data_IF_177992601519
#
_entry.id   IF_177992601519
#
_cell.length_a   1.000
_cell.length_b   1.000
_cell.length_c   1.000
_cell.angle_alpha   90.00
_cell.angle_beta   90.00
_cell.angle_gamma   90.00
#
_symmetry.space_group_name_H-M   'P 1'
#
loop_
_entity.id
_entity.type
_entity.pdbx_description
1 polymer ?
#
# COMPACT_ATOMS: atom_id res chain seq x y z
N UNK A 1 33.19 9.29 -65.04
CA UNK A 1 32.14 10.39 -63.92
C UNK A 1 30.81 9.60 -63.37
N UNK A 2 31.78 8.38 -62.59
CA UNK A 2 30.44 7.89 -61.94
C UNK A 2 30.73 7.35 -60.19
N UNK A 3 31.65 7.79 -59.93
CA UNK A 3 32.35 7.29 -58.76
C UNK A 3 32.91 8.45 -57.57
N UNK A 4 32.10 9.76 -57.66
CA UNK A 4 32.41 10.45 -56.43
C UNK A 4 31.47 11.54 -55.71
N UNK A 5 30.28 10.86 -55.72
CA UNK A 5 28.72 11.16 -55.31
C UNK A 5 28.15 9.94 -54.36
N UNK A 6 28.86 9.75 -53.55
CA UNK A 6 28.59 8.72 -52.39
C UNK A 6 29.21 8.97 -51.05
N UNK A 7 29.84 9.78 -50.49
CA UNK A 7 30.69 10.09 -49.26
C UNK A 7 30.66 10.98 -48.66
N UNK A 8 29.06 11.73 -49.17
CA UNK A 8 28.66 12.98 -48.48
C UNK A 8 27.97 13.23 -47.38
N UNK A 9 27.08 11.64 -47.52
CA UNK A 9 25.50 11.49 -47.13
C UNK A 9 25.56 10.68 -45.89
N UNK A 10 26.75 10.09 -45.18
CA UNK A 10 27.06 9.74 -44.59
C UNK A 10 27.50 10.40 -42.93
N UNK A 11 27.47 11.50 -43.08
CA UNK A 11 27.94 11.89 -41.44
C UNK A 11 27.29 12.64 -40.86
N UNK A 12 25.42 12.78 -41.41
CA UNK A 12 24.88 13.91 -40.71
C UNK A 12 23.13 13.57 -39.58
N UNK A 13 23.72 11.94 -40.17
CA UNK A 13 22.67 11.60 -38.94
C UNK A 13 23.16 11.01 -37.09
N UNK A 14 24.68 10.56 -37.36
CA UNK A 14 25.56 10.25 -35.58
C UNK A 14 25.24 11.25 -35.10
N UNK A 15 24.63 12.51 -34.84
CA UNK A 15 25.22 13.88 -34.23
C UNK A 15 23.72 14.52 -33.17
N UNK A 16 22.83 14.20 -33.09
CA UNK A 16 21.73 14.22 -32.79
C UNK A 16 20.96 13.17 -31.48
N UNK A 17 22.00 12.18 -31.13
CA UNK A 17 21.45 11.86 -29.99
C UNK A 17 23.06 11.63 -28.55
N UNK A 18 23.01 12.95 -28.54
CA UNK A 18 24.44 12.96 -27.32
C UNK A 18 23.66 14.17 -27.00
N UNK A 19 22.61 15.08 -26.60
CA UNK A 19 22.02 15.79 -25.66
C UNK A 19 20.65 15.33 -25.33
N UNK A 20 20.17 14.29 -24.39
CA UNK A 20 19.25 14.17 -23.69
C UNK A 20 19.78 13.21 -22.65
N UNK A 21 19.80 13.48 -21.44
CA UNK A 21 19.73 12.81 -19.97
C UNK A 21 20.82 11.92 -20.17
N UNK A 22 22.10 12.35 -20.05
CA UNK A 22 23.39 10.97 -19.20
C UNK A 22 23.55 11.97 -18.00
N UNK A 23 23.15 11.42 -17.09
CA UNK A 23 22.69 12.18 -15.63
C UNK A 23 21.93 12.47 -15.44
N UNK A 24 20.91 12.29 -14.51
CA UNK A 24 21.35 10.79 -13.02
C UNK A 24 20.31 9.23 -12.53
N UNK A 25 21.03 8.56 -12.78
CA UNK A 25 20.72 7.30 -12.69
C UNK A 25 20.86 7.82 -10.69
N UNK A 26 19.49 7.88 -10.15
CA UNK A 26 19.65 7.89 -8.72
C UNK A 26 20.57 6.89 -8.11
N UNK A 27 21.57 7.34 -7.21
CA UNK A 27 22.93 6.21 -6.53
C UNK A 27 22.41 5.30 -5.60
N UNK A 28 20.98 5.38 -5.23
CA UNK A 28 20.21 4.74 -4.47
C UNK A 28 18.60 4.72 -4.54
N UNK A 29 17.96 4.20 -4.63
CA UNK A 29 16.46 4.34 -4.16
C UNK A 29 16.00 3.75 -3.16
N UNK A 30 14.88 4.63 -2.62
CA UNK A 30 14.89 5.01 -1.33
C UNK A 30 13.24 4.66 -1.59
N UNK A 31 12.82 3.49 -0.81
CA UNK A 31 11.26 2.96 -0.22
C UNK A 31 10.92 2.90 0.73
N UNK A 32 9.42 2.88 1.21
CA UNK A 32 8.61 2.44 2.20
C UNK A 32 8.28 1.79 1.94
N UNK A 33 7.78 0.93 3.17
CA UNK A 33 6.84 -0.32 3.69
C UNK A 33 7.10 -0.66 4.40
N UNK A 34 5.78 -1.72 4.91
CA UNK A 34 5.16 -1.99 5.85
C UNK A 34 5.66 -3.48 6.44
N UNK A 35 6.39 -3.20 7.50
CA UNK A 35 6.60 -4.45 8.09
C UNK A 35 5.80 -6.02 8.33
N UNK A 36 4.49 -5.47 9.24
CA UNK A 36 3.23 -6.49 8.90
C UNK A 36 2.41 -7.14 7.93
N UNK A 37 3.15 -6.51 6.86
CA UNK A 37 2.62 -7.13 5.65
C UNK A 37 3.31 -8.21 4.69
N UNK A 38 3.20 -9.29 4.69
CA UNK A 38 3.85 -9.96 4.38
C UNK A 38 3.81 -10.24 2.67
N UNK A 39 4.56 -9.36 1.94
CA UNK A 39 4.16 -9.44 0.57
C UNK A 39 5.45 -9.74 -0.07
N UNK A 40 4.66 -10.54 -1.69
CA UNK A 40 5.84 -11.49 -2.24
C UNK A 40 6.85 -10.68 -2.59
N UNK A 41 7.14 -9.56 -2.77
CA UNK A 41 8.28 -8.41 -3.07
C UNK A 41 9.11 -8.58 -1.62
N UNK A 42 8.77 -8.82 -0.62
CA UNK A 42 9.87 -9.16 0.63
C UNK A 42 10.63 -10.22 0.53
N UNK A 43 10.48 -11.08 -0.60
CA UNK A 43 11.40 -12.60 -0.39
C UNK A 43 12.35 -11.72 -1.59
N UNK A 44 12.49 -10.79 -2.96
CA UNK A 44 13.21 -9.82 -3.51
C UNK A 44 13.98 -8.66 -3.16
N UNK A 45 13.20 -7.92 -2.30
CA UNK A 45 13.89 -7.11 -1.10
C UNK A 45 15.17 -8.07 -0.31
N UNK A 46 14.70 -9.19 0.30
CA UNK A 46 15.96 -9.56 1.55
C UNK A 46 17.17 -10.52 -0.20
N UNK A 47 16.31 -11.23 -1.13
CA UNK A 47 17.16 -11.69 -1.85
C UNK A 47 18.39 -10.77 -2.84
N UNK A 48 17.90 -9.07 -2.38
CA UNK A 48 18.51 -8.08 -3.33
C UNK A 48 18.33 -8.58 -4.89
N UNK A 49 17.23 -8.62 -5.35
CA UNK A 49 17.18 -8.87 -6.80
C UNK A 49 16.57 -7.04 -6.91
N UNK A 50 16.01 -6.29 -6.04
CA UNK A 50 15.60 -4.67 -6.55
C UNK A 50 17.07 -4.49 -6.82
N UNK A 51 18.15 -4.29 -6.19
CA UNK A 51 19.36 -3.91 -5.73
C UNK A 51 20.07 -4.55 -7.24
N UNK A 52 20.12 -5.90 -7.71
CA UNK A 52 20.63 -6.49 -9.06
C UNK A 52 20.01 -5.92 -9.91
N UNK A 53 18.58 -5.57 -10.11
CA UNK A 53 17.60 -5.15 -11.19
C UNK A 53 18.04 -3.49 -11.61
N UNK A 54 18.03 -3.02 -10.17
CA UNK A 54 18.38 -1.36 -10.57
C UNK A 54 19.77 -0.80 -10.95
N UNK A 55 21.12 -1.74 -10.62
CA UNK A 55 22.27 -1.70 -10.92
C UNK A 55 22.46 -0.76 -9.61
N UNK A 56 21.69 -0.70 -8.79
CA UNK A 56 22.16 0.66 -7.40
C UNK A 56 21.45 -0.07 -6.15
N UNK A 57 21.86 0.73 -4.69
CA UNK A 57 21.00 -0.11 -3.69
C UNK A 57 19.72 0.43 -3.46
N UNK A 58 19.33 -0.51 -2.82
CA UNK A 58 17.73 0.20 -2.64
C UNK A 58 17.43 -0.18 -0.93
N UNK A 59 17.23 1.13 -0.49
CA UNK A 59 17.42 0.77 0.87
C UNK A 59 15.65 1.28 1.47
N UNK A 60 15.06 -0.02 1.78
CA UNK A 60 13.78 -0.30 2.56
C UNK A 60 13.91 0.41 3.76
N UNK A 61 12.68 1.32 4.16
CA UNK A 61 12.45 2.09 5.14
C UNK A 61 11.38 1.38 5.93
N UNK A 62 10.67 0.75 7.34
CA UNK A 62 9.73 1.02 7.62
C UNK A 62 8.90 1.83 8.51
N UNK A 63 7.64 1.97 7.95
CA UNK A 63 7.03 2.73 8.73
C UNK A 63 5.64 2.48 9.26
N UNK A 64 5.20 3.17 10.16
CA UNK A 64 3.90 2.44 11.35
C UNK A 64 2.57 2.75 10.36
N UNK A 65 2.35 3.97 9.63
CA UNK A 65 1.16 3.93 8.62
C UNK A 65 1.24 5.10 7.61
N UNK A 66 0.51 5.05 6.22
CA UNK A 66 0.90 5.61 5.07
C UNK A 66 0.84 7.46 5.01
N UNK A 67 0.58 7.46 6.62
CA UNK A 67 0.17 9.28 6.52
C UNK A 67 2.30 9.61 6.62
N UNK A 68 2.74 8.74 7.49
CA UNK A 68 4.28 8.73 7.93
C UNK A 68 5.19 8.76 6.77
N UNK A 69 4.39 7.96 5.72
CA UNK A 69 5.31 7.68 4.82
C UNK A 69 5.13 9.00 3.35
N UNK A 70 3.74 9.09 3.43
CA UNK A 70 3.78 10.84 2.54
C UNK A 70 4.78 11.47 3.22
N UNK A 71 5.12 12.17 4.54
CA UNK A 71 5.28 12.67 5.00
C UNK A 71 6.80 12.92 4.99
N UNK A 72 7.46 11.77 4.57
CA UNK A 72 8.98 11.51 4.13
C UNK A 72 9.07 11.16 3.05
N UNK A 73 8.11 11.26 2.08
CA UNK A 73 8.50 11.50 0.75
C UNK A 73 8.16 12.88 0.30
N UNK A 74 7.79 13.55 1.21
CA UNK A 74 7.68 15.18 0.96
C UNK A 74 8.55 15.84 1.60
N UNK A 75 9.20 15.10 2.59
CA UNK A 75 10.30 15.47 3.25
C UNK A 75 11.77 15.53 1.94
N UNK A 76 11.50 14.43 0.94
CA UNK A 76 12.25 13.75 0.18
C UNK A 76 13.57 12.82 0.64
N UNK A 77 13.01 12.06 1.84
CA UNK A 77 13.66 10.72 2.37
C UNK A 77 13.12 9.82 1.40
N UNK A 78 12.29 9.35 1.15
CA UNK A 78 11.82 8.07 0.12
C UNK A 78 11.44 8.56 -0.71
N UNK A 79 11.49 7.88 -2.01
CA UNK A 79 11.26 7.84 -3.42
C UNK A 79 10.06 7.55 -3.74
N UNK A 80 9.57 6.02 -3.36
CA UNK A 80 8.56 5.60 -3.55
C UNK A 80 8.09 4.55 -2.50
N UNK A 81 6.72 5.18 -2.43
CA UNK A 81 6.20 4.33 -1.42
C UNK A 81 5.37 2.94 -1.76
N UNK A 82 5.97 1.32 -1.49
CA UNK A 82 5.20 0.37 -1.70
C UNK A 82 4.44 0.14 -0.70
N UNK A 83 3.18 -0.64 -0.97
CA UNK A 83 1.80 -0.89 0.35
C UNK A 83 1.54 0.54 0.58
N UNK A 84 1.22 1.63 0.08
CA UNK A 84 0.67 3.24 1.06
C UNK A 84 -1.02 2.91 0.70
N UNK A 85 -1.69 3.26 1.90
CA UNK A 85 -3.05 3.18 1.78
C UNK A 85 -3.33 4.03 1.24
N UNK A 86 -4.05 3.63 0.57
CA UNK A 86 -5.20 4.47 -0.78
C UNK A 86 -5.74 5.62 0.03
N UNK A 87 -6.17 5.83 1.15
CA UNK A 87 -6.67 7.22 2.17
C UNK A 87 -5.68 8.12 2.32
N UNK A 88 -4.59 7.82 2.69
CA UNK A 88 -3.49 8.46 2.79
C UNK A 88 -2.91 9.11 1.66
N UNK A 89 -2.54 8.41 0.32
CA UNK A 89 -2.35 8.59 -0.57
C UNK A 89 -3.60 10.04 -0.94
N UNK A 90 -4.88 10.06 -1.12
CA UNK A 90 -5.69 10.81 -1.56
C UNK A 90 -5.62 12.17 -0.80
N UNK A 91 -5.39 11.94 0.87
CA UNK A 91 -5.52 13.23 1.35
C UNK A 91 -4.19 13.78 0.84
N UNK A 92 -2.92 12.85 0.58
CA UNK A 92 -1.85 13.85 0.26
C UNK A 92 -1.95 14.76 -1.28
N UNK A 93 -2.67 13.81 -2.51
CA UNK A 93 -2.46 14.69 -3.35
C UNK A 93 -4.02 15.66 -3.44
N UNK A 94 -4.63 15.63 -2.32
CA UNK A 94 -5.77 16.74 -2.24
C UNK A 94 -5.04 17.64 -1.91
N UNK A 95 -4.19 17.76 -0.70
CA UNK A 95 -3.27 19.16 -0.40
C UNK A 95 -2.38 19.49 -1.66
N UNK A 96 -2.64 18.57 -2.58
CA UNK A 96 -1.97 18.68 -3.49
C UNK A 96 -0.47 18.62 -3.97
N UNK A 97 -0.07 17.43 -2.77
CA UNK A 97 1.50 16.73 -2.79
C UNK A 97 1.64 16.32 -4.43
N UNK A 98 3.19 16.45 -4.56
CA UNK A 98 3.56 15.83 -6.41
C UNK A 98 3.83 14.41 -5.73
N UNK A 99 2.59 13.73 -5.58
CA UNK A 99 2.55 12.37 -5.70
C UNK A 99 2.00 11.93 -6.80
N UNK A 100 2.37 10.47 -7.53
CA UNK A 100 1.62 9.72 -8.60
C UNK A 100 1.34 8.54 -8.11
N UNK A 101 0.14 7.81 -8.14
CA UNK A 101 -0.16 6.35 -8.19
C UNK A 101 -0.08 5.44 -9.58
N UNK A 102 0.91 4.84 -9.12
CA UNK A 102 1.66 4.21 -10.81
C UNK A 102 1.54 2.61 -10.80
N UNK A 103 0.70 2.28 -9.54
CA UNK A 103 0.75 0.13 -9.42
C UNK A 103 -0.47 0.50 -8.26
N UNK A 104 -1.16 -0.76 -8.22
CA UNK A 104 -1.76 -1.45 -6.95
C UNK A 104 -0.82 -2.29 -6.01
N UNK A 105 -0.18 -2.24 -4.93
CA UNK A 105 -0.09 -2.82 -4.33
C UNK A 105 -0.09 -4.54 -3.74
N UNK A 106 -1.53 -4.39 -3.22
CA UNK A 106 -2.58 -5.21 -3.16
C UNK A 106 -3.79 -4.78 -2.87
N UNK A 107 -4.50 -5.64 -2.99
CA UNK A 107 -6.44 -5.50 -2.67
C UNK A 107 -6.57 -6.31 -1.01
N UNK A 108 -7.45 -6.07 -0.67
CA UNK A 108 -7.90 -6.97 0.69
C UNK A 108 -9.30 -6.51 1.29
N UNK A 109 -9.74 -7.67 1.81
CA UNK A 109 -11.40 -7.31 2.81
C UNK A 109 -10.63 -6.99 4.35
N UNK A 110 -11.84 -7.43 4.76
CA UNK A 110 -11.07 -7.09 6.45
C UNK A 110 -10.12 -7.90 7.08
N UNK A 111 -9.73 -9.07 6.49
CA UNK A 111 -8.57 -10.15 6.65
C UNK A 111 -7.46 -9.39 7.36
N UNK A 112 -6.77 -7.97 6.42
CA UNK A 112 -5.68 -7.13 6.63
C UNK A 112 -5.91 -5.54 7.70
N UNK A 113 -7.15 -5.46 7.75
CA UNK A 113 -7.55 -4.11 8.34
C UNK A 113 -9.06 -4.43 9.06
N UNK A 114 -8.90 -3.99 9.82
CA UNK A 114 -10.15 -4.69 10.82
C UNK A 114 -10.57 -3.73 12.13
N UNK A 115 -11.49 -3.49 13.04
CA UNK A 115 -11.91 -3.21 13.86
C UNK A 115 -12.48 -4.18 14.92
N UNK A 116 -11.89 -4.33 16.25
CA UNK A 116 -11.53 -5.41 17.42
C UNK A 116 -12.53 -5.04 18.27
N UNK A 117 -13.34 -5.15 18.88
CA UNK A 117 -14.00 -5.03 19.62
C UNK A 117 -13.79 -5.65 21.10
N UNK A 118 -13.68 -4.92 22.37
CA UNK A 118 -12.82 -6.23 23.48
C UNK A 118 -14.25 -6.98 23.94
N UNK A 119 -13.73 -8.10 24.12
CA UNK A 119 -15.05 -9.46 24.83
C UNK A 119 -15.25 -8.54 26.35
N UNK A 120 -14.61 -8.39 26.81
CA UNK A 120 -15.23 -7.62 28.46
C UNK A 120 -16.04 -6.45 28.12
N UNK A 121 -16.35 -6.00 27.48
CA UNK A 121 -16.88 -5.08 26.86
C UNK A 121 -18.53 -5.79 26.34
N UNK A 122 -18.73 -6.76 25.81
CA UNK A 122 -19.77 -7.36 25.36
C UNK A 122 -20.38 -6.92 23.85
N UNK A 123 -19.58 -6.19 23.57
CA UNK A 123 -19.69 -5.00 22.60
C UNK A 123 -19.94 -6.14 21.12
N UNK A 124 -20.67 -6.24 19.89
CA UNK A 124 -20.64 -6.93 18.98
C UNK A 124 -21.47 -6.28 17.91
N UNK A 125 -21.50 -7.00 17.00
CA UNK A 125 -22.18 -6.56 15.55
C UNK A 125 -23.69 -5.81 16.49
N UNK A 126 -24.25 -6.84 16.65
CA UNK A 126 -25.93 -6.48 17.11
C UNK A 126 -26.03 -5.83 18.08
N UNK A 127 -25.47 -5.04 18.90
CA UNK A 127 -25.40 -4.01 19.74
C UNK A 127 -24.24 -3.16 19.62
N UNK A 128 -23.73 -2.87 18.25
CA UNK A 128 -22.48 -1.80 17.88
C UNK A 128 -23.10 -0.14 18.71
N UNK A 129 -24.40 0.21 19.03
CA UNK A 129 -24.88 1.09 19.10
C UNK A 129 -23.88 1.58 20.57
N UNK A 130 -24.00 0.58 21.27
CA UNK A 130 -22.97 0.74 22.73
C UNK A 130 -21.37 1.25 22.82
N UNK A 131 -21.31 1.20 21.56
CA UNK A 131 -20.10 2.20 21.43
C UNK A 131 -19.89 3.81 21.56
N UNK A 132 -21.32 4.13 21.49
CA UNK A 132 -21.61 5.56 22.09
C UNK A 132 -20.95 5.67 23.81
N UNK A 133 -20.41 6.89 24.01
CA UNK A 133 -19.90 7.16 24.92
C UNK A 133 -18.75 6.31 25.33
N UNK A 134 -18.44 5.46 24.50
CA UNK A 134 -16.64 4.97 24.54
C UNK A 134 -15.88 5.42 24.39
N UNK A 135 -14.64 5.07 24.60
CA UNK A 135 -13.33 5.19 24.15
C UNK A 135 -12.82 4.38 22.90
N UNK A 136 -12.16 4.80 21.88
CA UNK A 136 -11.95 3.97 20.69
C UNK A 136 -10.69 4.42 19.74
N UNK A 137 -9.76 3.39 19.62
CA UNK A 137 -8.58 3.57 19.36
C UNK A 137 -8.43 3.46 17.32
N UNK A 138 -8.67 4.53 16.85
CA UNK A 138 -8.07 4.18 15.32
C UNK A 138 -7.17 5.26 14.65
N UNK A 139 -6.32 4.50 14.04
CA UNK A 139 -5.42 5.75 12.99
C UNK A 139 -6.11 5.96 12.33
N UNK A 140 -6.33 7.58 12.87
CA UNK A 140 -6.70 8.67 11.78
C UNK A 140 -5.89 8.71 10.37
N UNK A 141 -6.89 9.05 9.20
CA UNK A 141 -5.96 9.42 7.50
C UNK A 141 -5.64 8.26 7.34
N UNK A 142 -6.02 6.80 7.56
CA UNK A 142 -5.30 5.75 7.10
C UNK A 142 -6.75 4.99 6.45
N UNK A 143 -6.51 3.71 5.63
CA UNK A 143 -7.22 2.86 5.56
C UNK A 143 -8.21 2.38 7.00
N UNK A 144 -7.70 2.16 7.84
CA UNK A 144 -8.46 1.48 9.34
C UNK A 144 -9.55 2.72 9.74
N UNK A 145 -9.17 4.25 9.34
CA UNK A 145 -10.38 5.02 9.38
C UNK A 145 -11.27 4.92 8.72
N UNK A 146 -11.07 4.66 7.23
CA UNK A 146 -11.96 4.58 6.29
C UNK A 146 -12.87 2.82 6.80
N UNK A 147 -12.11 2.19 7.50
CA UNK A 147 -12.99 0.58 7.47
C UNK A 147 -13.79 1.33 9.07
N UNK A 148 -13.29 1.65 9.90
CA UNK A 148 -13.96 2.49 11.39
C UNK A 148 -15.35 2.70 10.99
N UNK A 149 -15.38 3.69 9.53
CA UNK A 149 -16.32 5.15 9.26
C UNK A 149 -17.44 3.88 8.68
N UNK A 150 -17.21 2.74 7.86
CA UNK A 150 -17.99 2.31 7.05
C UNK A 150 -18.88 0.85 8.18
N UNK A 151 -17.80 0.39 9.15
CA UNK A 151 -17.94 -0.57 10.31
C UNK A 151 -19.54 0.05 11.01
N UNK A 152 -18.82 1.93 11.34
CA UNK A 152 -19.99 1.94 12.17
C UNK A 152 -21.94 2.43 11.67
N UNK A 153 -21.92 2.74 10.04
CA UNK A 153 -22.79 2.53 9.20
C UNK A 153 -23.09 1.59 9.47
N UNK A 154 -22.12 0.18 9.25
CA UNK A 154 -23.00 -1.06 9.41
C UNK A 154 -23.78 -1.27 10.77
N UNK A 155 -23.29 -1.08 12.13
CA UNK A 155 -23.69 -1.31 13.29
C UNK A 155 -24.93 -0.81 13.92
N UNK A 156 -24.90 0.34 12.81
CA UNK A 156 -25.92 1.60 13.30
C UNK A 156 -25.31 2.63 14.31
N UNK A 157 -24.25 2.90 14.80
CA UNK A 157 -23.12 3.54 15.79
C UNK A 157 -23.16 4.66 15.15
N UNK A 158 -23.56 6.05 15.88
CA UNK A 158 -22.84 7.32 15.90
C UNK A 158 -21.20 7.54 15.98
N UNK A 159 -20.22 7.11 15.69
CA UNK A 159 -19.18 7.84 15.50
C UNK A 159 -18.65 9.12 16.46
N UNK A 160 -19.72 10.02 15.72
CA UNK A 160 -19.49 11.61 16.56
C UNK A 160 -19.84 11.64 18.17
N UNK A 161 -20.29 10.27 18.73
CA UNK A 161 -20.40 10.21 20.60
C UNK A 161 -19.31 9.17 20.90
N UNK A 162 -18.41 9.02 20.05
CA UNK A 162 -17.14 8.37 21.00
C UNK A 162 -15.91 9.34 20.89
N UNK A 163 -15.77 9.01 21.79
CA UNK A 163 -14.20 9.28 22.19
C UNK A 163 -12.82 8.56 21.50
N UNK A 164 -12.98 9.47 19.97
CA UNK A 164 -11.97 8.54 18.81
C UNK A 164 -10.32 9.09 19.36
N UNK A 165 -9.67 8.48 19.55
CA UNK A 165 -8.30 8.51 20.36
C UNK A 165 -7.27 7.87 19.02
N UNK A 166 -6.58 8.88 18.43
CA UNK A 166 -5.22 8.57 17.54
C UNK A 166 -4.29 7.79 17.63
N UNK A 167 -4.23 6.38 17.37
CA UNK A 167 -2.86 5.71 17.52
C UNK A 167 -2.40 4.60 16.40
N UNK A 168 -1.56 4.41 16.42
CA UNK A 168 -0.61 3.34 15.80
C UNK A 168 -1.44 1.79 16.10
N UNK A 169 -1.37 1.53 14.91
CA UNK A 169 -1.97 -0.18 14.92
C UNK A 169 -1.61 -0.94 16.58
N UNK A 170 0.22 -0.69 16.10
CA UNK A 170 0.41 -1.54 17.99
C UNK A 170 -0.11 -0.65 18.97
N UNK A 171 -0.05 0.13 19.02
CA UNK A 171 -0.62 1.18 20.42
C UNK A 171 -1.74 1.29 20.58
N UNK A 172 -2.53 0.59 19.52
CA UNK A 172 -3.93 0.70 19.58
C UNK A 172 -4.49 -0.89 20.08
N UNK A 173 -3.73 -1.35 19.72
CA UNK A 173 -3.82 -3.33 20.11
C UNK A 173 -3.46 -3.20 21.14
N UNK A 174 -2.74 -2.53 22.24
CA UNK A 174 -1.80 -2.58 23.24
C UNK A 174 -3.49 -1.73 24.40
N UNK A 175 -3.58 -0.58 23.22
CA UNK A 175 -4.73 -0.52 24.95
C UNK A 175 -5.86 -0.80 24.76
N UNK A 176 -6.41 -2.10 23.54
CA UNK A 176 -7.48 -3.23 23.74
C UNK A 176 -6.94 -3.96 24.87
N UNK A 177 -5.65 -4.35 24.78
CA UNK A 177 -5.39 -5.49 26.04
C UNK A 177 -5.35 -4.73 27.25
N UNK A 178 -4.86 -3.76 27.27
CA UNK A 178 -4.91 -2.61 28.59
C UNK A 178 -6.51 -2.50 29.08
N UNK A 179 -7.29 -2.51 28.35
CA UNK A 179 -8.96 -1.75 28.67
C UNK A 179 -8.82 -0.55 28.82
N UNK A 180 -8.02 0.00 28.34
CA UNK A 180 -8.08 1.81 28.17
C UNK A 180 -8.78 2.03 26.97
N UNK A 181 -8.71 1.21 25.70
CA UNK A 181 -10.23 0.95 25.11
C UNK A 181 -11.32 0.03 24.68
N UNK A 182 -12.53 0.26 24.31
CA UNK A 182 -13.46 -0.92 23.81
C UNK A 182 -13.44 -1.62 22.71
N UNK A 183 -12.77 -0.74 21.80
CA UNK A 183 -12.33 -0.94 20.36
C UNK A 183 -10.81 -0.69 19.69
N UNK A 184 -10.61 -1.22 19.20
CA UNK A 184 -9.27 -0.68 18.18
C UNK A 184 -9.63 -1.09 16.73
N UNK A 185 -9.72 0.01 15.68
CA UNK A 185 -9.65 -0.14 14.10
C UNK A 185 -7.76 -0.46 14.04
N UNK A 186 -7.49 -2.06 13.22
CA UNK A 186 -5.95 -1.84 13.17
C UNK A 186 -6.02 -2.49 11.41
N UNK A 187 -4.39 -2.08 11.21
CA UNK A 187 -3.98 -3.13 10.21
C UNK A 187 -2.78 -4.09 10.58
N UNK A 188 -2.27 -5.09 9.87
CA UNK A 188 -1.02 -5.54 10.16
C UNK A 188 -1.25 -6.68 11.37
N UNK A 189 -0.70 -7.96 10.42
CA UNK A 189 -1.24 -9.33 11.34
C UNK A 189 -0.76 -9.18 12.74
N UNK A 190 0.39 -8.61 12.97
CA UNK A 190 1.05 -9.10 14.66
C UNK A 190 -0.22 -8.17 15.37
N UNK A 191 -0.43 -7.12 15.06
CA UNK A 191 -1.28 -5.92 15.78
C UNK A 191 -2.46 -6.25 16.05
N UNK A 192 -3.36 -7.13 14.79
CA UNK A 192 -4.57 -8.00 14.54
C UNK A 192 -4.95 -9.31 15.44
N UNK A 193 -3.47 -9.80 15.46
CA UNK A 193 -3.46 -10.65 16.54
C UNK A 193 -3.47 -10.25 17.69
N UNK A 194 -2.76 -9.92 18.63
CA UNK A 194 -2.50 -9.57 19.81
C UNK A 194 -3.66 -8.66 20.06
N UNK A 195 -4.52 -7.89 19.46
CA UNK A 195 -6.21 -7.53 19.66
C UNK A 195 -7.13 -8.54 19.56
N UNK A 196 -7.17 -9.45 18.90
CA UNK A 196 -7.82 -10.62 19.04
C UNK A 196 -8.05 -11.70 20.23
N UNK A 197 -6.82 -11.40 20.79
CA UNK A 197 -6.62 -12.53 22.04
C UNK A 197 -7.52 -11.79 23.38
N UNK A 198 -7.92 -10.49 23.52
CA UNK A 198 -8.76 -9.93 24.59
C UNK A 198 -10.12 -9.84 23.98
N UNK A 199 -10.20 -9.81 22.21
CA UNK A 199 -11.45 -9.25 21.15
C UNK A 199 -11.77 -10.12 20.65
N UNK A 200 -12.77 -9.60 19.74
CA UNK A 200 -13.29 -10.40 18.66
C UNK A 200 -13.81 -9.35 17.48
N UNK A 201 -13.19 -9.28 16.18
CA UNK A 201 -13.60 -9.25 15.44
C UNK A 201 -14.95 -8.04 15.31
N UNK A 202 -15.58 -6.88 15.17
CA UNK A 202 -16.78 -5.98 15.12
C UNK A 202 -17.59 -6.92 13.81
N UNK A 203 -16.70 -6.79 12.90
CA UNK A 203 -17.54 -7.30 11.76
C UNK A 203 -17.41 -8.46 11.45
N UNK A 204 -17.35 -9.47 10.82
CA UNK A 204 -17.11 -10.78 10.05
C UNK A 204 -16.30 -10.18 8.83
N UNK A 205 -15.36 -11.11 8.29
CA UNK A 205 -15.39 -10.84 6.88
C UNK A 205 -16.24 -10.95 5.66
N UNK A 206 -16.90 -11.77 5.94
CA UNK A 206 -18.24 -11.82 5.25
C UNK A 206 -19.10 -10.33 4.70
N UNK A 207 -19.21 -10.40 6.57
CA UNK A 207 -20.38 -9.36 6.37
C UNK A 207 -19.86 -7.86 6.16
N UNK A 208 -18.94 -7.73 6.20
CA UNK A 208 -18.02 -6.06 5.27
C UNK A 208 -17.46 -6.70 4.30
N UNK A 209 -17.27 -7.54 3.42
CA UNK A 209 -17.66 -7.77 1.99
C UNK A 209 -18.91 -7.29 1.26
N UNK A 210 -20.08 -8.24 1.92
CA UNK A 210 -21.27 -7.64 1.39
C UNK A 210 -21.61 -6.33 2.01
N UNK A 211 -21.09 -6.14 2.47
CA UNK A 211 -21.34 -4.33 3.14
C UNK A 211 -20.43 -3.46 2.07
N UNK A 212 -19.84 -4.37 0.98
CA UNK A 212 -18.46 -3.96 -0.05
C UNK A 212 -17.56 -3.16 0.79
N UNK A 213 -17.18 -3.19 2.18
CA UNK A 213 -16.02 -2.41 2.71
C UNK A 213 -14.88 -3.47 2.31
N UNK A 214 -13.95 -2.75 1.59
CA UNK A 214 -12.64 -3.30 1.03
C UNK A 214 -11.48 -2.22 1.00
N UNK A 215 -10.25 -2.47 1.45
CA UNK A 215 -8.79 -1.99 1.27
C UNK A 215 -7.85 -2.44 0.03
N UNK A 216 -7.60 -0.96 -0.23
CA UNK A 216 -6.51 -0.97 -1.57
C UNK A 216 -5.31 -0.71 -0.51
N UNK A 217 -4.29 -0.86 -1.20
CA UNK A 217 -2.59 -0.43 -0.69
C UNK A 217 -2.27 -0.23 -2.47
N UNK A 218 -1.78 0.88 -2.25
CA UNK A 218 -0.76 1.28 -3.67
C UNK A 218 0.56 1.31 -4.01
N UNK A 219 1.21 1.54 -4.69
CA UNK A 219 2.69 1.96 -4.94
C UNK A 219 2.78 3.41 -5.35
N UNK A 220 2.85 4.26 -4.75
CA UNK A 220 3.32 5.82 -5.32
C UNK A 220 4.62 6.31 -4.68
N UNK A 221 4.89 7.42 -6.09
CA UNK A 221 6.30 7.88 -6.06
C UNK A 221 5.84 9.09 -6.15
N UNK A 222 7.37 9.94 -5.67
CA UNK A 222 7.17 11.37 -6.29
C UNK A 222 7.49 11.69 -7.52
N UNK A 223 6.82 12.78 -8.18
CA UNK A 223 6.89 13.57 -9.27
C UNK A 223 8.22 13.22 -9.40
N UNK A 224 8.68 14.12 -8.36
CA UNK A 224 11.08 13.95 -9.09
C UNK A 224 11.39 12.63 -9.55
N UNK A 225 11.09 11.62 -9.03
CA UNK A 225 12.07 10.50 -8.59
C UNK A 225 11.23 9.84 -10.28
N UNK A 226 9.91 10.00 -10.21
CA UNK A 226 9.29 9.75 -12.00
C UNK A 226 9.42 10.27 -12.63
N UNK A 227 10.10 11.59 -12.62
CA UNK A 227 10.55 12.71 -13.92
C UNK A 227 12.41 12.59 -14.48
N UNK A 228 12.91 12.29 -13.03
CA UNK A 228 14.70 11.71 -13.02
C UNK A 228 14.49 10.74 -13.58
N UNK A 229 14.04 9.62 -13.13
CA UNK A 229 14.32 8.26 -12.99
C UNK A 229 13.40 7.03 -13.73
N UNK A 230 12.95 7.32 -14.74
CA UNK A 230 11.23 7.09 -15.19
C UNK A 230 11.80 5.08 -15.37
N UNK A 231 13.28 5.11 -15.89
CA UNK A 231 13.70 3.34 -16.26
C UNK A 231 13.73 2.76 -15.01
N UNK A 232 14.22 3.47 -13.81
CA UNK A 232 14.60 3.02 -12.28
C UNK A 232 12.80 2.69 -12.37
N UNK A 233 12.16 3.32 -12.16
CA UNK A 233 10.30 3.54 -11.32
C UNK A 233 10.28 1.95 -12.30
N UNK A 234 10.21 2.02 -13.60
CA UNK A 234 10.02 0.96 -14.57
C UNK A 234 10.23 -0.52 -14.08
N UNK A 235 11.85 -0.73 -13.49
CA UNK A 235 12.14 -1.85 -13.35
C UNK A 235 11.55 -2.21 -11.98
N UNK A 236 11.61 -1.21 -11.13
CA UNK A 236 10.88 -1.44 -9.66
C UNK A 236 9.22 -2.26 -10.17
N UNK A 237 8.46 -1.38 -10.80
CA UNK A 237 7.34 -1.95 -11.22
C UNK A 237 7.38 -3.42 -11.55
N UNK A 238 8.17 -3.91 -12.36
CA UNK A 238 8.42 -4.94 -13.25
C UNK A 238 9.05 -6.28 -12.09
N UNK A 239 9.75 -5.83 -11.40
CA UNK A 239 10.32 -6.46 -9.91
C UNK A 239 9.34 -6.91 -9.31
N UNK A 240 8.32 -6.38 -9.08
CA UNK A 240 7.47 -6.44 -7.95
C UNK A 240 6.11 -7.39 -8.80
N UNK A 241 5.88 -6.91 -10.15
CA UNK A 241 5.00 -7.90 -10.76
C UNK A 241 5.44 -9.39 -11.12
N UNK A 242 6.84 -9.47 -11.23
CA UNK A 242 7.42 -10.58 -11.08
C UNK A 242 7.32 -11.41 -10.11
N UNK A 243 7.34 -10.90 -8.76
CA UNK A 243 7.17 -11.67 -7.44
C UNK A 243 6.05 -11.54 -7.40
N UNK A 244 4.74 -11.20 -7.45
CA UNK A 244 3.17 -11.73 -7.65
C UNK A 244 3.52 -12.82 -8.29
N UNK A 245 4.01 -13.06 -9.84
CA UNK A 245 3.66 -13.44 -10.59
C UNK A 245 4.06 -14.99 -9.84
N UNK A 246 6.00 -15.01 -9.18
CA UNK A 246 6.16 -15.97 -8.45
C UNK A 246 5.12 -16.39 -7.08
N UNK A 247 4.34 -15.75 -6.53
CA UNK A 247 3.63 -16.14 -5.58
C UNK A 247 2.43 -16.92 -6.12
N UNK A 248 1.90 -16.10 -7.18
CA UNK A 248 0.61 -16.75 -7.66
C UNK A 248 0.87 -18.20 -8.23
N UNK A 249 2.32 -18.58 -9.06
CA UNK A 249 2.69 -19.83 -9.46
C UNK A 249 2.85 -20.68 -8.12
N UNK A 250 2.97 -20.45 -6.65
CA UNK A 250 3.32 -21.14 -5.70
C UNK A 250 4.55 -21.57 -5.20
N UNK A 251 5.80 -20.36 -6.00
CA UNK A 251 6.68 -20.54 -5.79
C UNK A 251 7.53 -19.27 -5.35
N UNK A 252 6.92 -18.95 -4.44
CA UNK A 252 7.46 -17.61 -3.35
C UNK A 252 7.83 -18.29 -2.40
N UNK A 253 9.27 -17.85 -2.07
CA UNK A 253 10.24 -18.70 -0.31
C UNK A 253 9.29 -17.69 0.73
N UNK A 254 8.60 -18.16 0.90
CA UNK A 254 7.18 -18.05 2.19
C UNK A 254 8.15 -18.40 3.47
N UNK A 255 9.50 -18.24 4.01
CA UNK A 255 10.08 -18.60 4.87
C UNK A 255 10.92 -17.50 5.00
N UNK A 256 11.71 -16.47 3.50
CA UNK A 256 11.48 -15.20 3.58
C UNK A 256 11.35 -14.12 4.13
N UNK A 257 9.52 -14.74 3.51
CA UNK A 257 8.73 -13.93 3.49
C UNK A 257 8.18 -13.51 5.24
N UNK A 258 8.20 -14.80 5.67
CA UNK A 258 7.81 -14.42 6.71
C UNK A 258 8.19 -14.17 8.29
N UNK A 259 9.99 -14.09 7.74
CA UNK A 259 11.28 -13.74 8.64
C UNK A 259 10.96 -12.19 8.36
N UNK A 260 11.02 -11.66 6.96
CA UNK A 260 11.18 -9.92 6.83
C UNK A 260 9.87 -9.73 7.74
N UNK A 261 9.20 -10.07 7.54
CA UNK A 261 7.85 -9.31 8.39
C UNK A 261 7.58 -9.32 9.62
N UNK A 262 8.62 -10.55 10.30
CA UNK A 262 8.60 -10.34 11.70
C UNK A 262 7.31 -11.27 12.31
N UNK A 263 7.21 -12.46 11.38
CA UNK A 263 5.48 -13.19 11.62
C UNK A 263 6.25 -14.60 11.57
N UNK A 264 5.56 -15.19 12.45
CA UNK A 264 5.58 -16.77 12.46
C UNK A 264 5.12 -17.42 11.14
N UNK A 265 5.52 -18.51 9.85
CA UNK A 265 5.30 -19.12 8.85
C UNK A 265 3.30 -19.26 8.87
N UNK A 266 2.85 -19.31 10.18
CA UNK A 266 1.22 -19.77 9.93
C UNK A 266 0.33 -18.76 10.12
N UNK A 267 1.11 -17.82 10.92
CA UNK A 267 0.20 -16.03 11.06
C UNK A 267 0.44 -15.23 9.61
N UNK A 268 1.77 -15.63 9.13
CA UNK A 268 2.00 -14.73 7.53
C UNK A 268 1.00 -15.52 7.15
N UNK A 269 1.08 -17.15 6.65
CA UNK A 269 0.06 -17.14 5.67
C UNK A 269 -1.14 -17.21 6.23
N UNK A 270 -1.99 -17.08 6.76
CA UNK A 270 -3.34 -16.41 7.61
C UNK A 270 -3.19 -15.24 6.92
N UNK A 271 -2.20 -14.14 6.73
CA UNK A 271 -2.53 -12.68 6.72
C UNK A 271 -2.48 -12.62 5.40
N UNK A 272 -1.63 -13.72 4.95
CA UNK A 272 -1.32 -13.43 3.14
C UNK A 272 -2.92 -13.88 2.67
N UNK A 273 -3.42 -14.83 2.96
CA UNK A 273 -4.26 -16.04 2.14
C UNK A 273 -5.42 -14.43 2.34
N UNK A 274 -5.63 -13.50 2.94
CA UNK A 274 -6.65 -12.52 2.99
C UNK A 274 -6.27 -11.14 1.49
N UNK A 275 -4.64 -11.27 1.31
CA UNK A 275 -4.78 -10.43 0.14
C UNK A 275 -5.05 -10.86 -1.18
N UNK A 276 -5.04 -9.90 -2.40
CA UNK A 276 -5.31 -9.87 -3.66
C UNK A 276 -3.84 -9.47 -4.19
N UNK A 277 -3.08 -9.81 -4.95
CA UNK A 277 -1.79 -9.33 -5.94
C UNK A 277 -2.67 -9.45 -7.03
N UNK A 278 -2.67 -7.97 -7.97
CA UNK A 278 -2.90 -8.21 -9.39
C UNK A 278 -1.92 -8.43 -10.32
N UNK A 279 -2.51 -9.11 -11.28
CA UNK A 279 -1.10 -9.42 -12.53
C UNK A 279 -0.95 -7.70 -12.52
N UNK A 280 -0.11 -7.38 -14.21
CA UNK A 280 -0.26 -6.24 -14.67
C UNK A 280 -1.42 -5.91 -15.60
N UNK A 281 -2.13 -6.48 -15.94
CA UNK A 281 -3.36 -6.33 -16.98
C UNK A 281 -4.47 -6.23 -16.26
N UNK A 282 -4.86 -7.11 -14.74
CA UNK A 282 -5.59 -6.52 -14.20
C UNK A 282 -5.26 -5.32 -13.33
N UNK A 283 -4.51 -5.53 -12.95
CA UNK A 283 -3.83 -3.82 -12.88
C UNK A 283 -4.00 -2.79 -13.08
N UNK A 284 -4.02 -2.70 -14.40
CA UNK A 284 -4.27 -1.59 -15.94
C UNK A 284 -5.65 -1.27 -15.63
N UNK A 285 -6.57 -2.63 -15.80
CA UNK A 285 -8.02 -2.46 -15.78
C UNK A 285 -8.54 -1.73 -14.56
N UNK A 286 -8.12 -2.49 -13.24
CA UNK A 286 -8.31 -1.80 -11.92
C UNK A 286 -8.07 -0.16 -12.15
N UNK A 287 -7.18 0.01 -12.55
CA UNK A 287 -6.56 2.14 -12.71
C UNK A 287 -7.81 2.70 -13.78
N UNK A 288 -8.00 1.85 -14.88
CA UNK A 288 -8.46 2.43 -15.83
C UNK A 288 -10.18 2.61 -15.64
N UNK A 289 -10.85 3.58 -16.37
CA UNK A 289 -12.21 4.12 -15.82
C UNK A 289 -12.95 3.01 -16.16
N UNK A 290 -13.76 2.86 -14.76
CA UNK A 290 -14.62 1.40 -14.45
C UNK A 290 -13.51 0.61 -13.82
N UNK A 291 -12.55 0.91 -13.42
CA UNK A 291 -11.92 -0.32 -12.37
C UNK A 291 -12.24 0.03 -11.63
N UNK A 292 -11.63 -0.61 -10.75
CA UNK A 292 -12.15 -1.36 -9.19
C UNK A 292 -11.25 0.05 -8.49
N UNK A 293 -10.00 0.29 -8.73
CA UNK A 293 -9.37 1.63 -8.08
C UNK A 293 -10.13 2.94 -8.70
N UNK A 294 -10.43 3.08 -10.10
CA UNK A 294 -10.58 4.07 -10.24
C UNK A 294 -12.33 4.44 -9.55
N UNK A 295 -13.15 3.53 -9.32
CA UNK A 295 -14.07 4.23 -8.65
C UNK A 295 -14.19 3.96 -7.23
N UNK A 296 -12.99 3.65 -6.49
CA UNK A 296 -12.95 4.21 -5.15
C UNK A 296 -11.87 5.58 -5.26
N UNK A 297 -11.37 5.67 -5.99
CA UNK A 297 -10.77 7.02 -6.69
C UNK A 297 -11.95 8.23 -6.68
N UNK A 298 -12.53 8.05 -7.83
CA UNK A 298 -13.87 8.81 -7.89
C UNK A 298 -15.00 9.22 -6.38
N UNK A 299 -15.21 7.75 -6.01
CA UNK A 299 -16.21 7.69 -4.53
C UNK A 299 -15.16 9.21 -3.66
N UNK A 300 -14.25 9.05 -3.71
CA UNK A 300 -12.85 9.97 -2.61
C UNK A 300 -13.15 10.78 -2.90
N UNK A 301 -12.96 11.42 -4.43
CA UNK A 301 -13.08 13.03 -4.51
C UNK A 301 -11.42 13.24 -4.91
N UNK A 302 -10.79 12.25 -5.52
CA UNK A 302 -9.59 12.47 -5.60
C UNK A 302 -9.23 13.74 -7.09
N UNK A 303 -8.10 14.46 -7.15
CA UNK A 303 -7.86 15.00 -7.51
C UNK A 303 -7.50 14.62 -9.15
N UNK A 304 -7.40 15.01 -10.68
CA UNK A 304 -7.62 14.45 -11.75
C UNK A 304 -5.76 14.63 -12.14
N UNK A 305 -5.42 13.32 -12.56
CA UNK A 305 -4.34 13.52 -12.76
C UNK A 305 -2.92 12.81 -11.69
N UNK A 306 -3.81 12.45 -10.97
CA UNK A 306 -3.42 11.31 -9.86
C UNK A 306 -2.59 10.02 -10.03
N UNK A 307 -3.03 9.70 -10.95
CA UNK A 307 -2.36 8.14 -11.62
C UNK A 307 -1.60 8.21 -12.97
N UNK A 308 -0.94 7.18 -12.80
CA UNK A 308 0.03 7.05 -14.16
C UNK A 308 0.13 5.65 -14.52
N UNK A 309 -0.70 5.06 -15.08
CA UNK A 309 -0.41 3.58 -15.76
C UNK A 309 0.60 3.38 -16.92
N UNK A 310 1.46 4.03 -17.48
CA UNK A 310 2.26 4.15 -18.19
C UNK A 310 3.63 3.25 -17.85
N UNK A 311 3.48 3.04 -16.36
CA UNK A 311 4.82 2.43 -15.50
C UNK A 311 4.53 0.71 -15.55
N UNK A 312 3.14 0.17 -16.09
CA UNK A 312 2.92 -1.55 -15.99
C UNK A 312 3.65 -2.27 -16.92
N UNK A 313 4.14 -3.32 -16.39
CA UNK A 313 4.50 -4.42 -17.40
C UNK A 313 3.62 -4.50 -17.88
N UNK A 314 2.68 -4.18 -19.34
CA UNK A 314 1.90 -4.53 -19.84
C UNK A 314 2.40 -5.43 -21.46
#
# INVERSE_FOLDING_TARGET
MKKIISFILGTVVALNLSISVANAAAKEVRVAFFLEWPTPNQEDKVKKMFDKALGVPVKWTNFSNGGAMTDAMLAGDIDISYSQGLVPFINAVKSKAPLKLVDVAMEYGMGGTTCVTSKASGITSANGSELEGKKVAVPLGTMAEYVFDESMKVVGADKSKMTVIQMDPEEGAAALVSGDVSMACLFGGNSIKAALTVGTRLLTVQAARDAGIKGIDITSVTDKFMKENPGMLRTFIEVTHEANARYAAGKSDMNVIAKDAEMKLGDMKETLGGFVFLNAADTKKSMESGGTLDGFLKGMGTPNGAVDTSFLPL
#
